data_IF_300934936562
#
_entry.id   IF_300934936562
#
_cell.length_a   1.000
_cell.length_b   1.000
_cell.length_c   1.000
_cell.angle_alpha   90.00
_cell.angle_beta   90.00
_cell.angle_gamma   90.00
#
_symmetry.space_group_name_H-M   'P 1'
#
loop_
_entity.id
_entity.type
_entity.pdbx_description
1 polymer ?
#
# COMPACT_ATOMS: atom_id res chain seq x y z
N UNK A 1 -11.83 18.58 3.20
CA UNK A 1 -12.30 17.40 3.44
C UNK A 1 -11.13 16.34 3.48
N UNK A 2 -11.09 14.94 4.49
CA UNK A 2 -10.16 14.24 4.44
C UNK A 2 -10.44 12.49 4.00
N UNK A 3 -10.04 12.03 2.90
CA UNK A 3 -10.69 10.67 2.28
C UNK A 3 -9.45 9.83 2.49
N UNK A 4 -10.06 8.47 3.22
CA UNK A 4 -9.24 7.61 3.38
C UNK A 4 -9.45 6.23 1.71
N UNK A 5 -8.41 5.90 1.38
CA UNK A 5 -8.26 4.92 0.13
C UNK A 5 -7.88 3.75 1.22
N UNK A 6 -8.38 2.77 1.31
CA UNK A 6 -7.76 1.44 2.06
C UNK A 6 -7.57 0.60 0.80
N UNK A 7 -5.95 -0.06 0.54
CA UNK A 7 -5.89 -0.62 -0.42
C UNK A 7 -5.07 -1.78 -0.07
N UNK A 8 -5.70 -2.92 -0.40
CA UNK A 8 -5.54 -4.69 0.47
C UNK A 8 -5.05 -5.07 -0.69
N UNK A 9 -4.36 -4.44 -2.22
CA UNK A 9 -3.35 -5.02 -2.93
C UNK A 9 -3.86 -3.91 -4.07
N UNK A 10 -2.39 -3.56 -5.08
CA UNK A 10 -2.02 -3.04 -5.88
C UNK A 10 -0.83 -3.60 -6.42
N UNK A 11 -0.70 -4.16 -7.83
CA UNK A 11 0.43 -4.20 -8.33
C UNK A 11 0.84 -3.14 -9.05
N UNK A 12 1.71 -3.23 -9.51
CA UNK A 12 2.91 -2.07 -10.23
C UNK A 12 2.39 -1.88 -11.44
N UNK A 13 1.05 -2.88 -11.98
CA UNK A 13 0.23 -2.75 -12.90
C UNK A 13 -0.98 -1.03 -13.19
N UNK A 14 -1.09 -1.20 -12.14
CA UNK A 14 -2.56 0.38 -11.99
C UNK A 14 -1.74 1.28 -10.87
N UNK A 15 -0.51 1.46 -10.89
CA UNK A 15 -0.13 2.57 -10.66
C UNK A 15 -0.46 3.95 -11.06
N UNK A 16 -0.47 4.06 -12.75
CA UNK A 16 -0.96 5.12 -13.17
C UNK A 16 -2.56 5.18 -13.17
N UNK A 17 -3.35 3.84 -13.06
CA UNK A 17 -4.91 4.64 -13.11
C UNK A 17 -5.16 5.30 -11.55
N UNK A 18 -4.56 4.17 -10.93
CA UNK A 18 -4.70 4.92 -9.36
C UNK A 18 -4.49 6.39 -9.23
N UNK A 19 -3.35 6.98 -10.11
CA UNK A 19 -2.99 8.16 -10.18
C UNK A 19 -4.12 9.32 -10.79
N UNK A 20 -4.19 8.88 -11.67
CA UNK A 20 -5.60 9.39 -11.87
C UNK A 20 -7.09 9.66 -11.53
N UNK A 21 -6.83 8.96 -10.67
CA UNK A 21 -8.01 9.27 -9.50
C UNK A 21 -7.63 10.05 -8.69
N UNK A 22 -6.30 10.04 -7.95
CA UNK A 22 -5.90 10.77 -6.75
C UNK A 22 -5.48 12.45 -7.39
N UNK A 23 -5.34 12.63 -8.99
CA UNK A 23 -5.33 14.33 -9.55
C UNK A 23 -6.56 14.95 -9.96
N UNK A 24 -7.96 13.50 -9.79
CA UNK A 24 -9.34 14.38 -9.17
C UNK A 24 -9.72 14.55 -8.23
N UNK A 25 -8.56 14.93 -7.24
CA UNK A 25 -9.25 15.01 -5.52
C UNK A 25 -9.05 16.78 -5.91
N UNK A 26 -9.86 17.35 -4.90
CA UNK A 26 -10.26 18.89 -4.92
C UNK A 26 -8.81 19.62 -4.14
N UNK A 27 -8.39 20.82 -4.68
CA UNK A 27 -7.58 21.46 -3.85
C UNK A 27 -7.96 21.58 -2.42
N UNK A 28 -7.11 21.44 -1.51
CA UNK A 28 -7.44 21.53 0.00
C UNK A 28 -7.98 19.94 0.74
N UNK A 29 -8.26 19.07 -0.01
CA UNK A 29 -8.44 18.09 0.34
C UNK A 29 -7.33 17.34 0.61
N UNK A 30 -7.04 16.78 1.44
CA UNK A 30 -6.42 15.53 2.10
C UNK A 30 -6.72 13.80 1.86
N UNK A 31 -5.51 13.64 1.26
CA UNK A 31 -5.78 12.00 0.04
C UNK A 31 -4.70 10.87 1.45
N UNK A 32 -5.23 9.95 2.04
CA UNK A 32 -4.35 9.17 2.69
C UNK A 32 -4.63 7.95 2.05
N UNK A 33 -3.82 6.77 1.93
CA UNK A 33 -3.68 5.49 1.28
C UNK A 33 -3.07 4.72 2.26
N UNK A 34 -3.99 3.91 2.99
CA UNK A 34 -3.58 2.79 3.68
C UNK A 34 -3.39 1.58 2.88
N UNK A 35 -2.10 1.17 2.64
CA UNK A 35 -1.60 0.06 1.46
C UNK A 35 -0.83 -1.18 2.33
N UNK A 36 -2.26 -2.58 2.34
CA UNK A 36 -2.19 -3.60 3.40
C UNK A 36 -1.37 -4.31 2.30
N UNK A 37 0.05 -4.17 1.50
CA UNK A 37 0.15 -5.03 0.06
C UNK A 37 1.80 -4.86 -0.06
N UNK A 38 2.49 -5.92 -0.35
CA UNK A 38 3.56 -5.95 -1.12
C UNK A 38 4.04 -5.07 -2.65
N UNK A 39 4.99 -4.38 -2.49
CA UNK A 39 5.32 -3.29 -3.79
C UNK A 39 3.88 -2.17 -3.79
N UNK A 40 3.98 -1.45 -3.10
CA UNK A 40 3.49 0.14 -2.78
C UNK A 40 3.83 1.10 -3.41
N UNK A 41 5.60 0.83 -3.42
CA UNK A 41 6.31 2.30 -3.62
C UNK A 41 6.51 2.98 -4.85
N UNK A 42 5.05 2.69 -5.69
CA UNK A 42 5.57 3.03 -7.06
C UNK A 42 3.82 4.11 -6.67
N UNK A 43 3.35 3.86 -5.70
CA UNK A 43 1.55 4.38 -5.68
C UNK A 43 1.35 5.84 -5.53
N UNK A 44 2.69 6.59 -4.98
CA UNK A 44 2.46 7.81 -5.19
C UNK A 44 4.39 8.22 -5.80
N UNK A 45 4.26 8.94 -6.57
CA UNK A 45 5.60 9.71 -6.95
C UNK A 45 6.40 10.77 -6.30
N UNK A 46 7.08 10.52 -6.68
CA UNK A 46 7.81 12.00 -5.70
C UNK A 46 7.42 12.65 -4.39
N UNK A 47 6.39 12.05 -4.02
CA UNK A 47 6.96 12.27 -2.25
C UNK A 47 7.63 11.23 -1.55
N UNK A 48 8.45 12.10 -0.47
CA UNK A 48 9.53 11.95 0.55
C UNK A 48 9.25 10.74 1.76
N UNK A 49 9.85 9.65 1.25
CA UNK A 49 10.20 8.86 2.15
C UNK A 49 10.20 9.19 3.72
N UNK A 50 9.82 9.52 4.43
CA UNK A 50 9.76 9.97 6.00
C UNK A 50 10.15 9.03 6.93
N UNK A 51 9.45 7.53 7.26
CA UNK A 51 9.66 6.72 7.24
C UNK A 51 10.33 5.45 6.29
N UNK A 52 10.98 4.94 6.34
CA UNK A 52 11.82 4.27 5.77
C UNK A 52 12.56 2.59 6.58
N UNK A 53 13.26 1.93 6.10
CA UNK A 53 14.26 0.81 6.71
C UNK A 53 15.19 1.60 7.56
N UNK A 54 14.68 1.66 8.09
CA UNK A 54 16.02 1.65 9.85
C UNK A 54 16.76 0.12 9.52
N UNK A 55 17.94 0.49 9.28
CA UNK A 55 19.11 -0.69 9.09
C UNK A 55 18.91 -1.45 10.82
N UNK A 56 18.08 -2.51 11.14
CA UNK A 56 18.19 -2.95 11.69
C UNK A 56 18.54 -4.73 11.67
N UNK A 57 19.52 -5.08 12.12
CA UNK A 57 19.99 -6.56 11.59
C UNK A 57 19.24 -7.71 12.75
N UNK A 58 18.33 -7.80 12.11
CA UNK A 58 17.48 -8.96 12.92
C UNK A 58 17.97 -10.75 12.95
N UNK A 59 18.79 -11.00 13.54
CA UNK A 59 19.03 -12.81 13.39
C UNK A 59 17.44 -13.60 13.16
N UNK A 60 17.19 -14.10 12.31
CA UNK A 60 16.45 -14.93 12.55
C UNK A 60 16.31 -16.35 13.30
N UNK A 61 15.01 -16.26 13.85
CA UNK A 61 14.68 -16.87 14.86
C UNK A 61 13.23 -17.59 13.87
N UNK A 62 12.49 -18.70 14.34
CA UNK A 62 11.67 -19.63 13.57
C UNK A 62 10.23 -19.29 13.51
N UNK A 63 9.47 -18.72 12.98
CA UNK A 63 8.34 -17.45 12.56
C UNK A 63 7.38 -18.49 12.65
N UNK A 64 5.88 -18.42 12.93
CA UNK A 64 4.50 -18.83 12.78
C UNK A 64 4.14 -19.03 10.60
N UNK A 65 3.04 -19.77 10.31
CA UNK A 65 2.70 -19.93 9.41
C UNK A 65 2.65 -18.76 8.69
N UNK A 66 3.27 -17.99 7.94
CA UNK A 66 3.24 -16.91 7.08
C UNK A 66 3.13 -16.97 5.97
N UNK A 67 2.17 -16.61 5.25
CA UNK A 67 1.94 -16.09 3.98
C UNK A 67 1.96 -14.88 3.13
N UNK A 68 3.28 -15.23 2.10
CA UNK A 68 3.24 -13.99 1.73
C UNK A 68 2.47 -13.21 0.30
N UNK A 69 1.73 -12.04 0.41
CA UNK A 69 1.37 -11.63 -0.35
C UNK A 69 1.91 -11.66 -1.82
N UNK A 70 2.74 -12.37 -2.45
CA UNK A 70 2.89 -12.46 -3.55
C UNK A 70 2.79 -13.49 -4.50
N UNK A 71 2.14 -13.14 -5.62
CA UNK A 71 1.93 -13.87 -6.59
C UNK A 71 3.06 -13.83 -8.00
N UNK A 72 3.27 -15.37 -7.51
CA UNK A 72 4.74 -14.89 -8.82
C UNK A 72 4.47 -14.73 -10.15
N UNK A 73 5.41 -14.60 -10.61
CA UNK A 73 5.40 -13.80 -12.35
C UNK A 73 5.02 -15.30 -12.96
N UNK A 74 5.56 -15.69 -13.00
CA UNK A 74 5.31 -17.06 -13.86
C UNK A 74 3.66 -17.76 -13.94
N UNK A 75 3.22 -17.59 -12.78
CA UNK A 75 1.80 -17.97 -12.35
C UNK A 75 0.67 -17.17 -13.27
N UNK A 76 1.41 -15.35 -13.14
CA UNK A 76 0.35 -14.51 -13.43
C UNK A 76 0.89 -14.97 -14.80
N UNK A 77 1.70 -14.93 -15.88
CA UNK A 77 2.03 -15.17 -17.18
C UNK A 77 1.07 -16.46 -17.65
N UNK A 78 0.85 -17.58 -17.13
CA UNK A 78 0.46 -18.66 -17.31
C UNK A 78 -0.87 -18.69 -17.25
N UNK A 79 -1.65 -17.87 -16.22
CA UNK A 79 -3.10 -17.70 -15.98
C UNK A 79 -3.74 -16.69 -17.39
N UNK A 80 -3.06 -15.29 -17.51
CA UNK A 80 -3.31 -14.83 -18.54
C UNK A 80 -3.17 -15.40 -20.03
N UNK A 81 -1.89 -16.25 -20.13
CA UNK A 81 -1.68 -17.41 -21.27
C UNK A 81 -2.98 -18.28 -21.55
N UNK A 82 -3.96 -18.92 -20.14
CA UNK A 82 -4.80 -19.22 -20.41
C UNK A 82 -6.20 -18.61 -20.70
N UNK A 83 -6.69 -17.29 -20.48
CA UNK A 83 -7.18 -17.14 -20.68
C UNK A 83 -7.63 -16.30 -22.28
N UNK A 84 -6.36 -16.25 -22.33
CA UNK A 84 -6.14 -15.21 -24.03
C UNK A 84 -5.84 -15.95 -24.99
N UNK A 85 -5.48 -17.48 -24.64
CA UNK A 85 -5.13 -18.14 -25.98
C UNK A 85 -4.04 -17.83 -26.45
N UNK A 86 -3.12 -16.63 -26.20
CA UNK A 86 -1.81 -15.99 -27.25
C UNK A 86 -0.72 -16.73 -26.57
N UNK A 87 -0.02 -16.52 -27.62
CA UNK A 87 1.43 -16.93 -26.82
C UNK A 87 2.42 -15.72 -27.08
N UNK A 88 2.64 -15.33 -26.03
CA UNK A 88 3.33 -13.99 -25.73
C UNK A 88 3.98 -13.78 -24.01
N UNK A 89 5.10 -13.53 -23.95
CA UNK A 89 5.69 -12.90 -22.96
C UNK A 89 4.91 -11.80 -22.12
N UNK A 90 4.78 -10.92 -23.27
CA UNK A 90 4.32 -9.40 -22.81
C UNK A 90 2.73 -9.78 -22.16
N UNK A 91 2.71 -9.26 -21.17
CA UNK A 91 1.52 -8.90 -19.93
C UNK A 91 0.95 -8.09 -20.83
N UNK A 92 1.18 -7.12 -21.38
CA UNK A 92 0.50 -6.08 -21.48
C UNK A 92 -0.15 -6.00 -22.56
N UNK A 93 0.00 -6.94 -24.01
CA UNK A 93 -0.88 -7.48 -24.75
C UNK A 93 -1.95 -8.29 -24.21
N UNK A 94 -1.79 -9.15 -22.93
CA UNK A 94 -2.72 -10.00 -22.80
C UNK A 94 -3.74 -9.06 -21.94
N UNK A 95 -3.13 -8.46 -21.03
CA UNK A 95 -4.36 -7.93 -20.39
C UNK A 95 -5.21 -6.72 -21.90
N UNK A 96 -4.35 -6.37 -22.53
CA UNK A 96 -5.30 -5.30 -23.45
C UNK A 96 -6.07 -6.50 -24.53
N UNK A 97 -6.07 -7.17 -24.40
CA UNK A 97 -6.77 -8.66 -25.14
C UNK A 97 -8.12 -8.72 -24.43
N UNK A 98 -7.68 -9.40 -23.33
CA UNK A 98 -8.97 -9.57 -22.13
C UNK A 98 -9.64 -8.43 -21.82
N UNK A 99 -9.38 -7.58 -21.71
CA UNK A 99 -10.01 -6.53 -20.89
C UNK A 99 -10.00 -5.16 -21.49
N UNK A 100 -9.75 -4.88 -23.06
CA UNK A 100 -10.05 -4.07 -24.07
C UNK A 100 -10.03 -2.88 -23.38
N UNK A 101 -11.22 -2.11 -23.56
CA UNK A 101 -11.73 -0.98 -23.18
C UNK A 101 -11.16 -0.75 -21.72
N UNK A 102 -11.43 -1.76 -20.79
CA UNK A 102 -11.00 -1.55 -19.31
C UNK A 102 -10.00 -2.05 -19.19
N UNK A 103 -8.88 -2.48 -19.80
CA UNK A 103 -7.63 -1.99 -19.44
C UNK A 103 -6.79 -1.63 -18.66
N UNK A 104 -6.09 -1.11 -17.70
CA UNK A 104 -5.42 -0.59 -17.28
C UNK A 104 -4.93 0.46 -18.46
N UNK A 105 -4.82 1.84 -18.19
CA UNK A 105 -3.89 3.23 -18.90
C UNK A 105 -2.48 2.75 -19.47
N UNK A 106 -1.68 2.16 -18.47
CA UNK A 106 -0.57 1.87 -18.66
C UNK A 106 -0.48 1.20 -19.85
N UNK A 107 -1.11 -0.12 -19.95
CA UNK A 107 -1.36 -1.00 -21.38
C UNK A 107 -1.85 -0.02 -22.62
N UNK A 108 -2.68 0.87 -22.37
CA UNK A 108 -3.58 1.98 -23.34
C UNK A 108 -2.83 2.28 -24.10
N UNK A 109 -1.91 3.39 -23.17
CA UNK A 109 -1.93 4.74 -23.83
C UNK A 109 0.13 4.89 -24.18
N UNK A 110 0.04 5.42 -25.51
CA UNK A 110 1.84 5.39 -25.46
C UNK A 110 2.77 6.25 -24.44
N UNK A 111 4.03 5.89 -24.95
CA UNK A 111 4.82 6.22 -23.37
C UNK A 111 4.33 7.87 -23.37
N UNK A 112 4.76 8.67 -24.41
CA UNK A 112 4.77 10.06 -24.23
C UNK A 112 3.56 10.42 -23.57
N UNK A 113 2.26 9.95 -23.69
CA UNK A 113 1.06 10.20 -22.79
C UNK A 113 1.39 9.48 -21.34
N UNK A 114 2.32 8.66 -21.07
CA UNK A 114 2.64 8.37 -19.85
C UNK A 114 3.53 9.26 -18.68
N UNK A 115 4.38 9.87 -19.53
CA UNK A 115 5.43 10.96 -19.19
C UNK A 115 4.58 12.03 -19.28
N UNK A 116 3.24 12.23 -19.18
CA UNK A 116 2.70 13.24 -18.95
C UNK A 116 2.21 13.46 -17.44
N UNK A 117 1.72 11.82 -17.27
CA UNK A 117 1.18 11.80 -15.82
C UNK A 117 2.46 11.65 -14.70
N UNK A 118 3.19 11.31 -14.96
CA UNK A 118 4.92 11.75 -14.47
C UNK A 118 4.97 12.66 -13.65
N UNK A 119 4.76 13.84 -15.04
CA UNK A 119 4.96 14.71 -14.67
C UNK A 119 3.62 16.19 -14.14
N UNK A 120 2.85 14.82 -13.88
CA UNK A 120 1.81 15.92 -13.22
C UNK A 120 2.34 15.94 -11.16
N UNK A 121 1.77 17.28 -10.93
CA UNK A 121 1.71 17.79 -9.52
C UNK A 121 2.54 16.82 -8.25
N UNK A 122 3.46 17.05 -7.64
CA UNK A 122 3.62 16.62 -6.48
C UNK A 122 2.61 16.49 -5.72
N UNK A 123 2.83 15.05 -5.48
CA UNK A 123 1.11 14.63 -4.50
C UNK A 123 1.23 15.39 -2.96
N UNK A 124 -0.34 16.07 -2.83
CA UNK A 124 -0.31 16.54 -1.51
C UNK A 124 -0.83 15.16 -0.65
N UNK A 125 -0.80 14.20 -1.21
CA UNK A 125 -0.92 12.94 -0.47
C UNK A 125 0.15 12.42 0.56
N UNK A 126 -0.45 10.95 1.17
CA UNK A 126 -0.48 10.55 2.27
C UNK A 126 -0.08 9.15 2.32
N UNK A 127 0.67 8.46 1.57
CA UNK A 127 0.84 6.53 1.66
C UNK A 127 1.47 6.15 2.96
N UNK A 128 0.25 5.61 3.70
CA UNK A 128 1.13 4.68 4.23
C UNK A 128 1.10 3.36 3.57
N UNK A 129 2.56 2.38 3.64
CA UNK A 129 2.67 0.91 3.34
C UNK A 129 3.05 0.02 4.37
N UNK A 130 2.23 -0.84 4.02
CA UNK A 130 3.04 -2.29 4.88
C UNK A 130 3.96 -2.58 5.14
N UNK A 131 4.82 -2.83 4.08
CA UNK A 131 6.04 -3.38 4.23
C UNK A 131 7.02 -2.38 3.37
N UNK A 132 8.70 -1.92 3.10
CA UNK A 132 9.62 -2.05 2.55
C UNK A 132 9.32 -2.12 1.41
N UNK A 133 10.21 -2.04 0.32
CA UNK A 133 10.00 -2.33 -0.61
C UNK A 133 11.15 -3.73 -1.25
N UNK A 134 11.60 -4.07 -0.06
CA UNK A 134 12.72 -5.58 0.24
C UNK A 134 11.84 -6.36 1.00
N UNK A 135 10.82 -5.99 1.32
CA UNK A 135 10.26 -7.01 2.50
C UNK A 135 8.51 -7.52 1.90
N UNK A 136 8.32 -8.53 2.60
CA UNK A 136 6.89 -9.02 2.22
C UNK A 136 6.11 -8.66 3.31
N UNK A 137 4.75 -7.77 3.02
CA UNK A 137 3.65 -7.90 3.76
C UNK A 137 3.09 -9.19 3.73
N UNK A 138 2.40 -9.49 5.27
CA UNK A 138 2.12 -10.96 5.77
C UNK A 138 0.40 -10.74 5.61
N UNK A 139 0.16 -12.03 5.16
CA UNK A 139 -1.43 -12.27 6.09
C UNK A 139 -1.50 -12.95 7.29
N UNK A 140 -2.27 -13.09 7.84
CA UNK A 140 -2.18 -13.55 9.35
C UNK A 140 -3.31 -14.68 8.52
N UNK A 141 -3.38 -16.31 8.66
CA UNK A 141 -4.44 -17.64 8.62
C UNK A 141 -3.92 -18.17 10.31
N UNK A 142 -5.17 -17.91 10.91
CA UNK A 142 -5.14 -18.41 12.26
C UNK A 142 -5.61 -19.92 12.06
N UNK A 143 -5.36 -20.96 11.38
CA UNK A 143 -5.30 -22.24 10.81
C UNK A 143 -5.73 -22.69 12.15
N UNK A 144 -5.65 -22.26 13.37
CA UNK A 144 -5.92 -23.14 14.83
C UNK A 144 -7.40 -22.73 15.66
N UNK A 145 -7.66 -21.56 15.55
CA UNK A 145 -8.75 -20.81 16.11
C UNK A 145 -10.29 -20.70 15.72
N UNK A 146 -10.15 -20.76 14.22
CA UNK A 146 -11.55 -20.44 12.94
C UNK A 146 -11.73 -19.01 13.68
N UNK A 147 -10.66 -18.15 13.88
CA UNK A 147 -10.31 -16.38 13.24
C UNK A 147 -10.31 -16.10 11.80
N UNK A 148 -11.15 -15.22 11.42
CA UNK A 148 -11.10 -14.72 10.39
C UNK A 148 -9.49 -14.54 10.12
N UNK A 149 -8.82 -14.87 8.95
CA UNK A 149 -7.56 -14.10 8.33
C UNK A 149 -7.50 -12.43 8.04
N UNK A 150 -6.48 -12.06 8.25
CA UNK A 150 -6.18 -10.46 8.48
C UNK A 150 -5.14 -10.12 7.69
N UNK A 151 -5.02 -8.86 7.27
CA UNK A 151 -3.76 -8.23 7.05
C UNK A 151 -3.03 -7.50 8.12
N UNK A 152 -1.95 -7.87 8.46
CA UNK A 152 -1.00 -7.66 9.30
C UNK A 152 -1.01 -6.37 9.92
N UNK A 153 -0.63 -5.72 8.89
CA UNK A 153 -0.65 -3.96 8.86
C UNK A 153 -1.67 -3.34 9.17
N UNK A 154 -2.91 -3.34 8.73
CA UNK A 154 -4.30 -3.15 8.81
C UNK A 154 -4.73 -3.56 10.21
N UNK A 155 -4.39 -4.27 10.66
CA UNK A 155 -4.90 -4.89 12.22
C UNK A 155 -4.26 -4.21 13.13
N UNK A 156 -2.61 -3.69 12.46
CA UNK A 156 -1.66 -3.39 13.26
C UNK A 156 -1.98 -1.81 13.41
N UNK A 157 -2.58 -1.15 12.67
CA UNK A 157 -3.28 0.59 12.91
C UNK A 157 -4.89 0.44 13.62
N UNK A 158 -5.44 -0.72 13.11
CA UNK A 158 -6.63 -0.57 14.45
C UNK A 158 -6.52 -0.91 15.66
N UNK A 159 -5.04 -1.73 15.92
CA UNK A 159 -5.15 -2.32 17.36
C UNK A 159 -4.33 -0.49 17.71
N UNK A 160 -3.04 -0.09 17.62
CA UNK A 160 -2.87 1.20 17.75
C UNK A 160 -3.91 2.09 18.00
N UNK A 161 -5.25 2.28 17.52
CA UNK A 161 -6.44 2.84 17.51
C UNK A 161 -7.43 2.39 18.70
N UNK A 162 -7.28 1.34 18.95
CA UNK A 162 -7.95 0.58 20.22
C UNK A 162 -7.18 1.02 21.45
N UNK A 163 -5.66 1.03 21.56
CA UNK A 163 -5.19 1.10 22.67
C UNK A 163 -4.77 3.08 22.84
N UNK A 164 -4.60 3.53 22.04
CA UNK A 164 -4.76 5.09 22.51
C UNK A 164 -6.01 6.01 22.45
N UNK A 165 -6.07 7.07 23.30
CA UNK A 165 -7.26 7.67 23.68
C UNK A 165 -6.69 9.18 23.12
N UNK A 166 -6.08 9.35 22.28
CA UNK A 166 -5.83 10.59 21.71
C UNK A 166 -5.29 11.10 20.39
N UNK A 167 -5.16 12.16 20.03
CA UNK A 167 -4.99 12.62 18.22
C UNK A 167 -3.47 11.76 17.90
N UNK A 168 -3.14 11.24 16.96
CA UNK A 168 -2.17 10.44 16.43
C UNK A 168 -1.40 11.24 15.07
N UNK A 169 -0.61 11.32 15.10
CA UNK A 169 0.23 12.14 14.04
C UNK A 169 0.27 10.63 12.64
N UNK A 170 0.31 11.46 11.15
CA UNK A 170 0.77 10.21 10.38
C UNK A 170 1.80 9.61 10.88
N UNK A 171 2.98 10.43 11.41
CA UNK A 171 4.17 9.66 11.75
C UNK A 171 4.32 8.47 12.82
N UNK A 172 3.22 8.76 13.79
CA UNK A 172 2.82 8.61 15.04
C UNK A 172 2.10 7.24 14.91
N UNK A 173 0.99 7.00 14.13
CA UNK A 173 0.18 5.97 13.51
C UNK A 173 1.04 4.52 12.98
N UNK A 174 1.98 4.89 12.20
CA UNK A 174 3.41 4.39 11.42
C UNK A 174 4.19 3.96 12.66
N UNK A 175 5.06 4.41 13.40
CA UNK A 175 5.79 4.06 14.41
C UNK A 175 4.95 2.86 15.16
N UNK A 176 3.92 3.53 15.90
CA UNK A 176 3.19 2.43 16.67
C UNK A 176 2.79 1.24 16.21
N UNK A 177 1.98 1.38 14.99
CA UNK A 177 1.95 0.23 14.09
C UNK A 177 3.46 -1.03 13.93
N UNK A 178 4.61 -0.42 13.39
CA UNK A 178 5.75 -1.13 13.47
C UNK A 178 5.84 -1.32 14.50
N UNK A 179 5.65 -1.40 15.95
CA UNK A 179 5.80 -1.44 17.13
C UNK A 179 4.91 -2.78 17.79
N UNK A 180 3.63 -2.74 17.34
CA UNK A 180 2.92 -3.59 17.07
C UNK A 180 3.02 -5.01 16.32
N UNK A 181 3.12 -4.75 15.30
CA UNK A 181 4.29 -6.01 14.39
C UNK A 181 5.37 -6.21 15.09
N UNK A 182 6.14 -5.62 15.91
CA UNK A 182 7.21 -6.32 16.47
C UNK A 182 6.77 -7.19 17.51
N UNK A 183 5.92 -6.67 18.20
CA UNK A 183 5.25 -7.46 19.23
C UNK A 183 4.58 -8.62 19.27
N UNK A 184 3.96 -9.00 18.03
CA UNK A 184 3.47 -9.95 17.56
C UNK A 184 4.36 -10.97 16.60
N UNK A 185 5.94 -10.57 16.71
CA UNK A 185 7.13 -11.09 15.78
C UNK A 185 6.68 -11.27 14.15
N UNK A 186 6.04 -9.75 13.83
CA UNK A 186 6.18 -9.87 12.10
C UNK A 186 7.69 -8.91 11.89
N UNK A 187 7.85 -9.29 10.81
CA UNK A 187 9.13 -8.74 10.14
C UNK A 187 8.92 -7.53 9.17
N UNK A 188 7.51 -7.28 8.86
CA UNK A 188 7.20 -6.25 7.97
C UNK A 188 7.42 -4.94 8.68
N UNK A 189 7.87 -3.91 8.58
CA UNK A 189 8.29 -2.63 8.71
C UNK A 189 7.38 -2.01 7.82
N UNK A 190 6.19 -1.48 7.88
CA UNK A 190 5.54 -0.08 7.10
C UNK A 190 6.13 1.03 7.39
N UNK A 191 5.93 1.86 6.23
CA UNK A 191 6.53 2.96 5.76
C UNK A 191 5.68 4.25 5.81
N UNK A 192 6.51 5.31 5.33
CA UNK A 192 5.10 6.36 5.51
C UNK A 192 6.23 7.05 4.25
N UNK A 193 5.06 7.56 3.25
CA UNK A 193 5.67 8.33 2.28
C UNK A 193 4.16 9.90 2.56
N UNK A 194 5.32 10.92 2.46
CA UNK A 194 4.58 12.34 2.18
C UNK A 194 5.46 13.27 2.15
N UNK A 195 4.97 14.56 2.32
CA UNK A 195 5.19 16.29 2.28
C UNK A 195 5.87 16.14 3.56
N UNK A 196 6.62 17.48 4.22
CA UNK A 196 6.91 17.32 5.64
C UNK A 196 6.40 18.19 6.24
N UNK A 197 5.43 18.53 5.98
CA UNK A 197 4.20 19.61 6.41
C UNK A 197 2.97 18.48 6.99
N UNK A 198 3.23 16.86 6.12
CA UNK A 198 2.49 16.08 6.53
C UNK A 198 2.92 14.69 7.46
N UNK A 199 3.95 14.90 7.76
CA UNK A 199 4.55 13.95 8.89
C UNK A 199 3.85 14.29 10.65
N UNK A 200 4.02 15.49 10.69
CA UNK A 200 3.26 15.75 12.01
C UNK A 200 1.91 16.11 12.04
N UNK A 201 1.29 15.87 10.76
CA UNK A 201 -0.39 16.52 10.88
C UNK A 201 -1.19 15.32 11.18
N UNK A 202 -2.28 15.64 11.64
CA UNK A 202 -2.98 14.44 12.18
C UNK A 202 -3.25 13.61 11.40
N UNK A 203 -3.31 12.37 11.64
CA UNK A 203 -3.74 10.92 10.92
C UNK A 203 -5.31 10.94 10.66
N UNK A 204 -5.65 10.97 9.18
CA UNK A 204 -7.36 11.40 9.07
C UNK A 204 -8.01 12.19 10.21
N UNK A 205 -9.48 12.58 9.98
CA UNK A 205 -10.00 12.96 10.70
C UNK A 205 -10.07 12.46 12.28
N UNK A 206 -9.80 13.23 13.47
CA UNK A 206 -9.65 12.31 14.25
C UNK A 206 -10.91 12.97 15.25
N UNK A 207 -12.35 12.38 15.69
CA UNK A 207 -12.86 13.06 16.62
C UNK A 207 -12.21 13.40 17.94
N UNK A 208 -12.69 14.86 18.80
CA UNK A 208 -12.23 15.31 19.69
C UNK A 208 -12.79 13.62 20.92
N UNK A 209 -11.95 13.48 21.58
CA UNK A 209 -12.37 12.55 22.57
C UNK A 209 -13.17 13.44 23.59
N UNK A 210 -14.25 12.55 24.34
CA UNK A 210 -15.03 13.27 25.53
C UNK A 210 -13.76 13.91 26.36
N UNK A 211 -14.24 15.68 26.28
CA UNK A 211 -13.27 16.42 27.33
C UNK A 211 -13.44 15.99 28.96
N UNK A 212 -12.63 15.52 29.15
CA UNK A 212 -12.62 15.05 30.47
C UNK A 212 -12.59 16.45 31.59
#
# INVERSE_FOLDING_TARGET
MKLLCHVISISSLVDIDFRQLVDRIPKGANFTILSDSCHSGGLIDKEKEQIGPSSVNFTSTTFPSQKPKMIPFEAIQQHLSSLTSINTSDIGTHLLVHFGGDASLKFRLPPTALDWFESLRSDAGILLSGCQANETSADMNPMMTGEKAYGAFSNAVQTVFKQQSGKLSNKEVVMLARKALQAQHFEQHPCLYCSDENVDATFLWQPKGPSA
#
